data_IF_423222856534
#
_entry.id   IF_423222856534
#
_cell.length_a   1.000
_cell.length_b   1.000
_cell.length_c   1.000
_cell.angle_alpha   90.00
_cell.angle_beta   90.00
_cell.angle_gamma   90.00
#
_symmetry.space_group_name_H-M   'P 1'
#
loop_
_entity.id
_entity.type
_entity.pdbx_description
1 polymer ?
#
# COMPACT_ATOMS: atom_id res chain seq x y z
N UNK A 1 24.74 60.46 -38.26
CA UNK A 1 24.57 58.84 -38.38
C UNK A 1 24.32 58.64 -36.70
N UNK A 2 23.44 58.71 -35.63
CA UNK A 2 23.45 58.36 -34.60
C UNK A 2 22.93 57.15 -34.49
N UNK A 3 23.97 56.30 -33.31
CA UNK A 3 24.15 54.73 -33.30
C UNK A 3 23.19 54.57 -32.08
N UNK A 4 22.62 54.09 -32.24
CA UNK A 4 21.58 53.55 -30.97
C UNK A 4 22.20 52.26 -30.56
N UNK A 5 22.54 52.82 -28.70
CA UNK A 5 22.92 51.21 -28.07
C UNK A 5 21.65 50.84 -27.17
N UNK A 6 21.24 49.36 -27.90
CA UNK A 6 20.47 48.44 -27.26
C UNK A 6 21.08 48.08 -26.08
N UNK A 7 20.69 48.50 -25.17
CA UNK A 7 20.94 47.65 -23.18
C UNK A 7 19.85 46.46 -23.26
N UNK A 8 20.36 45.28 -23.82
CA UNK A 8 19.58 44.37 -23.13
C UNK A 8 19.61 44.04 -21.71
N UNK A 9 18.50 44.31 -21.13
CA UNK A 9 18.02 44.54 -19.88
C UNK A 9 18.27 42.86 -19.50
N UNK A 10 18.60 42.10 -18.93
CA UNK A 10 18.45 40.53 -18.31
C UNK A 10 17.74 40.89 -16.60
N UNK A 11 16.35 40.26 -17.49
CA UNK A 11 15.36 40.64 -16.56
C UNK A 11 15.73 39.21 -15.41
N UNK A 12 16.05 38.90 -14.22
CA UNK A 12 16.17 37.90 -13.50
C UNK A 12 14.92 37.68 -13.08
N UNK A 13 14.70 36.91 -13.79
CA UNK A 13 13.20 35.76 -13.35
C UNK A 13 13.60 35.51 -12.13
N UNK A 14 13.10 35.85 -10.73
CA UNK A 14 13.02 35.37 -9.55
C UNK A 14 11.91 34.19 -9.68
N UNK A 15 12.27 33.06 -9.37
CA UNK A 15 11.16 32.05 -9.09
C UNK A 15 10.57 32.11 -7.80
N UNK A 16 10.20 33.50 -7.71
CA UNK A 16 9.38 33.65 -6.18
C UNK A 16 8.30 32.04 -6.28
N UNK A 17 8.83 31.04 -5.85
CA UNK A 17 7.57 30.08 -5.65
C UNK A 17 6.26 31.15 -4.89
N UNK A 18 5.32 31.50 -5.91
CA UNK A 18 3.92 31.74 -5.02
C UNK A 18 3.92 30.15 -4.10
N UNK A 19 3.44 30.84 -2.91
CA UNK A 19 3.34 30.18 -1.63
C UNK A 19 1.55 30.06 -2.40
N UNK A 20 1.25 29.19 -2.86
CA UNK A 20 -0.22 28.53 -3.65
C UNK A 20 -0.48 28.40 -1.81
N UNK A 21 -1.81 28.57 -2.56
CA UNK A 21 -3.21 28.03 -1.18
C UNK A 21 -2.14 26.41 -0.79
N UNK A 22 -2.02 26.72 0.91
CA UNK A 22 -1.65 25.49 1.06
C UNK A 22 -2.41 24.25 0.68
N UNK A 23 -2.14 23.19 0.08
CA UNK A 23 -2.91 21.97 -0.21
C UNK A 23 -3.90 20.85 0.96
N UNK A 24 -4.80 21.77 0.96
CA UNK A 24 -6.20 21.08 2.13
C UNK A 24 -6.85 19.92 1.95
N UNK A 25 -6.81 19.49 0.63
CA UNK A 25 -7.75 18.03 0.63
C UNK A 25 -7.42 17.19 1.24
N UNK A 26 -9.05 16.70 1.74
CA UNK A 26 -8.85 15.59 2.89
C UNK A 26 -9.27 14.53 2.33
N UNK A 27 -8.79 13.51 2.48
CA UNK A 27 -9.72 11.74 2.08
C UNK A 27 -11.40 11.92 3.48
N UNK A 28 -12.07 11.53 2.72
CA UNK A 28 -13.58 11.53 3.36
C UNK A 28 -14.09 9.77 3.42
N UNK A 29 -13.98 9.39 3.91
CA UNK A 29 -15.25 7.64 4.24
C UNK A 29 -16.42 7.76 3.73
N UNK A 30 -17.40 7.92 3.20
CA UNK A 30 -18.63 7.67 2.96
C UNK A 30 -19.39 6.40 2.82
N UNK A 31 -20.08 6.06 3.77
CA UNK A 31 -20.69 4.64 3.55
C UNK A 31 -22.43 5.33 3.14
N UNK A 32 -22.87 4.52 2.34
CA UNK A 32 -24.02 4.94 1.66
C UNK A 32 -25.17 3.64 2.27
N UNK A 33 -25.07 3.98 3.40
CA UNK A 33 -25.96 2.53 4.29
C UNK A 33 -27.78 2.31 3.00
N UNK A 34 -28.50 3.21 2.59
CA UNK A 34 -29.46 3.10 1.81
C UNK A 34 -29.23 2.35 0.51
N UNK A 35 -28.17 2.26 -0.05
CA UNK A 35 -27.42 1.08 -1.15
C UNK A 35 -26.97 0.18 -0.84
N UNK A 36 -26.93 -0.21 0.32
CA UNK A 36 -26.32 -1.19 0.40
C UNK A 36 -27.11 -2.59 0.59
N UNK A 37 -26.81 -3.69 -0.17
CA UNK A 37 -27.49 -4.73 0.09
C UNK A 37 -27.87 -5.49 1.20
N UNK A 38 -29.31 -5.72 1.70
CA UNK A 38 -28.88 -6.99 3.12
C UNK A 38 -27.40 -7.97 3.05
N UNK A 39 -27.42 -8.63 2.29
CA UNK A 39 -26.61 -9.81 2.28
C UNK A 39 -24.96 -9.08 2.90
N UNK A 40 -24.32 -7.75 1.92
CA UNK A 40 -23.32 -7.20 2.38
C UNK A 40 -23.23 -6.75 3.25
N UNK A 41 -24.26 -6.43 4.03
CA UNK A 41 -24.11 -5.40 5.51
C UNK A 41 -23.26 -5.93 6.90
N UNK A 42 -23.33 -7.31 6.90
CA UNK A 42 -22.27 -8.20 7.68
C UNK A 42 -20.79 -7.29 7.85
N UNK A 43 -20.30 -7.41 5.99
CA UNK A 43 -18.45 -7.54 5.98
C UNK A 43 -18.81 -5.57 6.12
N UNK A 44 -19.49 -4.78 5.71
CA UNK A 44 -19.71 -3.75 6.01
C UNK A 44 -19.74 -2.96 7.31
N UNK A 45 -20.29 -3.90 8.33
CA UNK A 45 -20.39 -3.62 9.72
C UNK A 45 -19.00 -3.58 10.51
N UNK A 46 -18.45 -4.70 10.05
CA UNK A 46 -16.88 -5.18 10.63
C UNK A 46 -15.82 -3.99 9.84
N UNK A 47 -15.86 -3.78 8.40
CA UNK A 47 -15.33 -2.81 7.95
C UNK A 47 -15.30 -1.51 8.96
N UNK A 48 -16.43 -1.31 8.95
CA UNK A 48 -16.72 -0.03 9.46
C UNK A 48 -16.57 0.38 11.23
N UNK A 49 -16.59 -0.63 12.03
CA UNK A 49 -16.57 -0.85 13.44
C UNK A 49 -14.77 -1.14 13.73
N UNK A 50 -14.45 -1.45 12.76
CA UNK A 50 -12.52 -1.21 13.15
C UNK A 50 -11.47 -0.23 12.65
N UNK A 51 -12.40 0.72 11.70
CA UNK A 51 -12.26 1.65 11.59
C UNK A 51 -10.81 1.73 10.43
N UNK A 52 -10.78 0.60 9.55
CA UNK A 52 -9.58 0.84 9.16
C UNK A 52 -9.63 1.27 8.06
N UNK A 53 -10.75 2.13 7.68
CA UNK A 53 -10.94 3.09 6.25
C UNK A 53 -10.55 4.13 6.66
N UNK A 54 -10.80 4.41 7.88
CA UNK A 54 -10.73 5.57 8.64
C UNK A 54 -9.40 5.88 8.83
N UNK A 55 -8.56 5.30 9.98
CA UNK A 55 -7.27 5.41 10.26
C UNK A 55 -6.19 5.33 8.80
N UNK A 56 -6.77 4.60 8.00
CA UNK A 56 -5.56 5.14 6.81
C UNK A 56 -6.02 6.53 6.08
N UNK A 57 -7.42 6.69 5.89
CA UNK A 57 -8.02 8.46 5.18
C UNK A 57 -7.20 8.94 6.16
N UNK A 58 -7.15 9.19 7.52
CA UNK A 58 -6.83 10.66 8.55
C UNK A 58 -5.45 10.72 8.37
N UNK A 59 -4.44 8.89 8.40
CA UNK A 59 -3.56 9.28 7.95
C UNK A 59 -2.42 10.08 6.90
N UNK A 60 -3.54 10.15 5.51
CA UNK A 60 -3.29 10.65 4.75
C UNK A 60 -3.45 11.84 4.54
N UNK A 61 -4.75 12.32 6.13
CA UNK A 61 -5.15 13.89 5.57
C UNK A 61 -4.57 14.80 6.14
N UNK A 62 -3.59 13.11 7.63
CA UNK A 62 -2.60 14.60 8.40
C UNK A 62 -1.83 14.58 7.69
N UNK A 63 -0.69 14.04 7.15
CA UNK A 63 0.57 13.35 6.71
C UNK A 63 0.72 14.43 5.58
N UNK A 64 -0.23 14.70 4.48
CA UNK A 64 -0.14 15.23 3.18
C UNK A 64 -0.56 16.05 3.03
N UNK A 65 -0.51 16.68 2.27
CA UNK A 65 -0.88 18.13 1.94
C UNK A 65 -1.57 17.83 0.02
N UNK A 66 -2.87 17.58 0.10
CA UNK A 66 -3.61 16.42 -0.91
C UNK A 66 -3.93 18.04 -1.77
N UNK A 67 -3.29 17.84 -2.77
CA UNK A 67 -4.29 18.96 -4.21
C UNK A 67 -5.72 19.44 -4.38
N UNK A 68 -6.33 18.22 -3.56
CA UNK A 68 -7.97 18.22 -4.06
C UNK A 68 -8.04 17.12 -2.81
N UNK A 69 -9.58 16.71 -2.51
CA UNK A 69 -10.24 16.38 -1.69
C UNK A 69 -10.42 14.90 -2.11
N UNK A 70 -10.63 13.60 -1.67
CA UNK A 70 -10.93 12.38 -1.88
C UNK A 70 -11.81 11.87 -1.27
N UNK A 71 -12.75 10.86 -1.85
CA UNK A 71 -13.92 10.51 -1.24
C UNK A 71 -13.78 9.01 -1.34
N UNK A 72 -14.08 8.36 -0.37
CA UNK A 72 -13.91 6.36 -0.66
C UNK A 72 -15.40 6.24 -0.31
N UNK A 73 -16.02 6.07 -1.35
CA UNK A 73 -17.58 5.01 -1.29
C UNK A 73 -17.99 4.31 -1.16
N UNK A 74 -17.83 3.60 -0.09
CA UNK A 74 -18.52 2.62 0.37
C UNK A 74 -19.84 1.98 -0.34
N UNK A 75 -20.57 1.35 -1.30
CA UNK A 75 -21.73 1.56 -1.85
C UNK A 75 -22.09 0.52 -2.74
N UNK A 76 -22.84 0.07 -2.75
CA UNK A 76 -23.28 -1.22 -3.82
C UNK A 76 -23.45 -0.70 -5.49
N UNK A 77 -23.76 0.92 -5.56
CA UNK A 77 -24.18 1.92 -6.27
C UNK A 77 -22.89 2.60 -7.38
N UNK A 78 -22.44 1.59 -7.90
CA UNK A 78 -20.67 1.45 -8.45
C UNK A 78 -20.83 1.86 -10.10
N UNK A 79 -20.00 2.64 -10.43
CA UNK A 79 -20.34 2.60 -12.23
C UNK A 79 -19.72 0.96 -12.77
N UNK A 80 -20.52 1.01 -14.12
CA UNK A 80 -20.61 -0.39 -14.91
C UNK A 80 -19.15 -0.83 -14.71
N UNK A 81 -19.39 -1.81 -14.42
CA UNK A 81 -17.64 -3.03 -14.74
C UNK A 81 -16.76 -2.59 -13.44
N UNK A 82 -17.21 -2.16 -12.65
CA UNK A 82 -17.07 -2.01 -11.20
C UNK A 82 -17.03 -3.29 -10.10
N UNK A 83 -16.20 -3.94 -10.31
CA UNK A 83 -16.60 -5.58 -9.56
C UNK A 83 -16.02 -5.53 -8.03
N UNK A 84 -14.64 -4.82 -8.09
CA UNK A 84 -13.30 -4.71 -6.86
C UNK A 84 -13.55 -3.66 -6.38
N UNK A 85 -12.84 -3.36 -5.07
CA UNK A 85 -12.20 -1.80 -4.87
C UNK A 85 -11.18 -0.96 -5.67
N UNK A 86 -11.40 -0.16 -6.15
CA UNK A 86 -11.31 0.64 -7.32
C UNK A 86 -10.78 2.19 -7.64
N UNK A 87 -9.67 2.95 -7.50
CA UNK A 87 -9.73 4.14 -7.30
C UNK A 87 -10.11 4.44 -8.99
N UNK A 88 -10.51 5.61 -9.15
CA UNK A 88 -11.00 6.46 -10.28
C UNK A 88 -9.83 6.98 -10.65
N UNK A 89 -10.06 7.35 -12.62
CA UNK A 89 -8.32 8.31 -12.95
C UNK A 89 -8.12 9.26 -12.77
N UNK A 90 -9.15 9.69 -11.80
CA UNK A 90 -8.70 11.33 -11.42
C UNK A 90 -7.92 11.39 -10.00
N UNK A 91 -7.98 10.06 -9.66
CA UNK A 91 -7.52 9.93 -7.84
C UNK A 91 -8.22 10.23 -6.90
N UNK A 92 -9.70 11.07 -7.64
CA UNK A 92 -10.45 11.57 -5.94
C UNK A 92 -11.40 10.77 -5.91
N UNK A 93 -11.76 9.47 -6.11
CA UNK A 93 -13.04 8.77 -5.79
C UNK A 93 -12.18 7.16 -6.06
N UNK A 94 -12.34 6.95 -4.82
CA UNK A 94 -12.00 5.57 -4.08
C UNK A 94 -13.68 4.47 -4.16
N UNK A 95 -13.89 3.56 -5.41
CA UNK A 95 -15.15 2.87 -4.78
C UNK A 95 -14.64 1.71 -4.09
N UNK A 96 -15.45 1.08 -3.20
CA UNK A 96 -15.63 -0.26 -1.93
C UNK A 96 -17.33 -0.56 -2.33
N UNK A 97 -17.31 -1.55 -3.25
CA UNK A 97 -18.55 -2.37 -2.95
C UNK A 97 -18.89 -2.91 -1.55
N UNK A 98 -19.58 -3.03 -0.99
CA UNK A 98 -19.80 -3.95 -0.26
C UNK A 98 -19.93 -5.46 -1.05
N UNK A 99 -20.58 -5.89 -1.66
CA UNK A 99 -20.63 -6.94 -2.21
C UNK A 99 -18.57 -7.57 -2.53
N UNK A 100 -17.31 -6.62 -2.97
CA UNK A 100 -16.34 -7.02 -2.65
C UNK A 100 -16.19 -7.39 -1.37
N UNK A 101 -16.40 -6.91 -0.51
CA UNK A 101 -16.18 -6.81 1.15
C UNK A 101 -16.57 -8.09 1.43
N UNK A 102 -17.86 -8.72 1.14
CA UNK A 102 -18.33 -9.78 1.47
C UNK A 102 -17.64 -10.78 1.17
N UNK A 103 -17.55 -10.65 -0.51
CA UNK A 103 -16.29 -11.52 -0.67
C UNK A 103 -14.73 -11.85 -0.46
N UNK A 104 -14.47 -10.52 0.31
CA UNK A 104 -13.03 -10.88 1.11
C UNK A 104 -13.04 -11.96 2.30
N UNK A 105 -14.96 -11.27 2.94
CA UNK A 105 -15.03 -12.27 3.71
C UNK A 105 -15.19 -13.75 4.14
N UNK A 106 -15.81 -14.15 2.64
CA UNK A 106 -16.22 -15.26 2.45
C UNK A 106 -14.26 -16.09 2.14
N UNK A 107 -13.24 -15.66 1.77
CA UNK A 107 -11.99 -16.03 1.61
C UNK A 107 -11.48 -16.05 3.15
N UNK A 108 -11.40 -14.71 4.05
CA UNK A 108 -11.28 -14.94 5.43
C UNK A 108 -12.06 -15.64 6.18
N UNK A 109 -13.31 -16.67 5.80
CA UNK A 109 -13.52 -17.13 6.61
C UNK A 109 -13.25 -18.91 6.22
N UNK A 110 -12.87 -18.87 4.79
CA UNK A 110 -12.01 -20.44 4.61
C UNK A 110 -10.94 -20.10 4.90
N UNK A 111 -9.48 -19.25 4.81
CA UNK A 111 -8.49 -18.49 5.46
C UNK A 111 -8.71 -19.01 7.06
N UNK A 112 -9.68 -18.92 8.10
CA UNK A 112 -9.86 -18.99 9.14
C UNK A 112 -10.04 -20.39 9.89
N UNK A 113 -10.77 -20.99 8.41
CA UNK A 113 -10.93 -22.72 8.78
C UNK A 113 -9.89 -23.33 8.58
N UNK A 114 -9.51 -23.35 7.51
CA UNK A 114 -8.21 -23.94 6.68
C UNK A 114 -6.27 -23.94 6.71
N UNK A 115 -6.47 -22.53 7.34
CA UNK A 115 -4.72 -22.58 7.55
C UNK A 115 -4.76 -22.01 9.06
N UNK A 116 -3.24 -22.96 9.25
CA UNK A 116 -2.66 -22.47 10.59
C UNK A 116 -2.72 -21.25 10.66
N UNK A 117 -3.12 -20.97 12.06
CA UNK A 117 -2.46 -19.64 12.57
C UNK A 117 -1.65 -18.92 12.81
N UNK A 118 -0.37 -17.91 12.04
CA UNK A 118 0.74 -17.56 11.93
C UNK A 118 0.78 -17.07 13.59
N UNK A 119 2.03 -17.66 13.96
CA UNK A 119 2.43 -16.71 15.35
C UNK A 119 2.27 -15.66 15.90
N UNK A 120 2.30 -14.79 14.82
CA UNK A 120 2.33 -12.68 14.19
C UNK A 120 0.59 -12.71 15.17
N UNK A 121 -0.23 -13.75 14.44
CA UNK A 121 -1.47 -12.87 15.14
C UNK A 121 -1.87 -13.56 16.44
N UNK A 122 -2.80 -12.79 17.11
CA UNK A 122 -2.91 -13.31 18.76
C UNK A 122 -4.33 -14.08 18.25
N UNK A 123 -4.70 -15.30 19.24
CA UNK A 123 -5.55 -15.87 18.84
C UNK A 123 -6.80 -15.42 18.84
N UNK A 124 -7.03 -14.53 19.58
CA UNK A 124 -8.54 -13.55 19.33
C UNK A 124 -8.98 -12.98 18.10
N UNK A 125 -7.80 -12.33 17.39
CA UNK A 125 -7.49 -11.87 16.48
C UNK A 125 -7.34 -12.51 15.01
N UNK A 126 -7.40 -14.17 14.93
CA UNK A 126 -7.44 -15.39 14.00
C UNK A 126 -8.54 -15.62 13.39
N UNK A 127 -9.67 -14.55 13.30
CA UNK A 127 -11.21 -14.65 13.03
C UNK A 127 -11.45 -13.99 11.41
N UNK A 128 -12.68 -14.97 11.15
CA UNK A 128 -12.98 -14.54 9.61
C UNK A 128 -13.41 -12.22 9.52
N UNK A 129 -14.34 -12.18 10.65
CA UNK A 129 -14.05 -10.79 10.56
C UNK A 129 -12.67 -9.70 11.11
N UNK A 130 -12.04 -10.26 11.68
CA UNK A 130 -10.51 -9.15 11.65
C UNK A 130 -10.18 -9.39 10.66
N UNK A 131 -9.86 -10.82 9.86
CA UNK A 131 -8.92 -10.73 9.17
C UNK A 131 -9.23 -10.32 7.75
N UNK A 132 -10.74 -9.93 7.32
CA UNK A 132 -11.79 -9.16 6.71
C UNK A 132 -11.20 -7.79 6.81
N UNK A 133 -10.83 -7.15 8.31
CA UNK A 133 -11.28 -5.66 8.35
C UNK A 133 -9.51 -5.52 7.90
N UNK A 134 -8.89 -6.58 8.33
CA UNK A 134 -7.13 -6.37 7.94
C UNK A 134 -6.50 -6.22 6.54
N UNK A 135 -7.54 -7.24 6.07
CA UNK A 135 -7.29 -7.94 4.53
C UNK A 135 -7.56 -6.07 3.80
N UNK A 136 -9.33 -5.76 4.29
CA UNK A 136 -9.52 -4.01 3.67
C UNK A 136 -8.50 -3.45 4.07
N UNK A 137 -8.02 -2.93 5.07
CA UNK A 137 -6.82 -1.93 5.44
C UNK A 137 -5.92 -2.09 4.45
N UNK A 138 -5.36 -3.20 3.91
CA UNK A 138 -4.62 -3.72 2.89
C UNK A 138 -5.03 -3.23 1.51
N UNK A 139 -6.20 -3.36 0.55
CA UNK A 139 -6.69 -3.58 -0.30
C UNK A 139 -6.73 -2.20 -0.44
N UNK A 140 -7.40 -1.28 0.56
CA UNK A 140 -7.95 0.03 0.41
C UNK A 140 -6.45 0.74 0.52
N UNK A 141 -5.18 0.77 1.72
CA UNK A 141 -3.85 0.88 1.15
C UNK A 141 -3.51 0.81 -0.62
N UNK A 142 -3.63 0.25 -1.26
CA UNK A 142 -3.57 -0.55 -2.52
C UNK A 142 -4.19 0.69 -3.73
N UNK A 143 -5.85 0.78 -2.98
CA UNK A 143 -5.89 1.84 -3.77
C UNK A 143 -5.37 3.17 -3.26
N UNK A 144 -5.42 3.81 -2.18
CA UNK A 144 -4.70 4.76 -2.10
C UNK A 144 -3.06 5.42 -2.59
N UNK A 145 -2.36 4.54 -3.08
CA UNK A 145 -1.16 4.37 -3.56
C UNK A 145 -1.19 4.96 -4.96
N UNK A 146 -2.24 4.37 -5.76
CA UNK A 146 -3.43 4.35 -6.88
C UNK A 146 -3.96 6.23 -7.07
N UNK A 147 -4.01 6.09 -6.07
CA UNK A 147 -4.78 7.82 -5.68
C UNK A 147 -3.97 9.25 -5.40
N UNK A 148 -2.69 8.69 -4.68
CA UNK A 148 -1.60 9.13 -4.48
C UNK A 148 -0.43 9.70 -5.75
N UNK A 149 -0.15 8.55 -6.64
CA UNK A 149 0.04 8.58 -7.36
C UNK A 149 -0.39 9.09 -8.67
N UNK A 150 -1.58 9.25 -8.76
CA UNK A 150 -2.58 10.33 -9.29
C UNK A 150 -2.58 11.67 -9.28
N UNK A 151 -2.84 12.58 -8.05
CA UNK A 151 -2.58 13.50 -7.66
C UNK A 151 -1.60 13.99 -7.84
N UNK A 152 -0.59 13.49 -7.24
CA UNK A 152 0.53 14.08 -7.11
C UNK A 152 1.75 13.85 -8.22
N UNK A 153 0.75 12.76 -9.58
CA UNK A 153 2.02 12.69 -10.65
C UNK A 153 3.13 12.20 -10.01
N UNK A 154 2.93 11.38 -9.13
CA UNK A 154 4.17 10.27 -8.75
C UNK A 154 4.49 9.88 -9.77
N UNK A 155 6.16 9.83 -9.87
CA UNK A 155 6.77 8.71 -11.34
C UNK A 155 7.10 7.28 -11.31
N UNK A 156 6.01 7.04 -11.73
CA UNK A 156 6.14 5.50 -12.14
C UNK A 156 7.24 4.40 -12.85
N UNK A 157 7.62 3.68 -12.78
CA UNK A 157 9.01 3.57 -13.60
C UNK A 157 8.95 1.85 -13.21
N UNK A 158 8.05 1.13 -13.31
CA UNK A 158 7.60 -0.05 -13.14
C UNK A 158 5.74 -0.44 -13.52
N UNK A 159 5.40 -1.34 -13.46
CA UNK A 159 3.85 -1.90 -12.83
C UNK A 159 3.34 -0.93 -12.29
N UNK A 160 2.38 0.02 -11.97
CA UNK A 160 1.84 0.43 -11.42
C UNK A 160 1.09 -0.39 -10.63
N UNK A 161 0.45 -1.46 -10.75
CA UNK A 161 -0.08 -2.19 -9.53
C UNK A 161 0.70 -2.62 -8.59
N UNK A 162 2.18 -3.24 -9.05
CA UNK A 162 3.04 -3.37 -8.27
C UNK A 162 3.36 -2.23 -7.43
N UNK A 163 3.54 -1.06 -7.78
CA UNK A 163 3.83 0.32 -7.32
C UNK A 163 2.50 0.17 -5.85
N UNK A 164 1.24 0.30 -6.21
CA UNK A 164 0.07 0.48 -5.16
C UNK A 164 0.11 -0.60 -4.39
N UNK A 165 0.44 -1.81 -4.38
CA UNK A 165 0.43 -3.08 -3.82
C UNK A 165 2.09 -2.77 -2.63
N UNK A 166 2.84 -1.89 -2.95
CA UNK A 166 4.00 -1.40 -2.46
C UNK A 166 3.72 -0.57 -1.64
N UNK A 167 3.22 0.64 -1.89
CA UNK A 167 2.15 1.86 -1.23
C UNK A 167 1.29 1.21 0.39
N UNK A 168 0.61 -0.23 0.05
CA UNK A 168 -0.03 -1.00 0.91
C UNK A 168 1.16 -1.80 1.89
N UNK A 169 1.99 -2.24 1.43
CA UNK A 169 2.75 -2.64 2.36
C UNK A 169 3.49 -1.94 3.10
N UNK A 170 4.10 -0.42 2.66
CA UNK A 170 4.67 0.55 2.99
C UNK A 170 4.21 1.25 4.16
N UNK A 171 2.63 1.53 3.75
CA UNK A 171 2.06 2.17 4.61
C UNK A 171 1.55 1.47 6.02
N UNK A 172 0.81 -0.05 5.57
CA UNK A 172 0.61 -0.44 6.65
C UNK A 172 1.57 -1.10 7.65
N UNK A 173 2.88 -1.41 7.24
CA UNK A 173 4.29 -1.76 7.87
C UNK A 173 4.39 -0.54 8.86
N UNK A 174 4.12 0.42 8.41
CA UNK A 174 4.75 2.16 9.49
C UNK A 174 4.11 2.29 9.99
N UNK A 175 2.29 2.35 9.35
CA UNK A 175 1.89 2.75 10.29
C UNK A 175 0.52 2.10 11.24
N UNK A 176 0.29 0.47 10.65
CA UNK A 176 -1.18 0.02 10.89
C UNK A 176 -0.10 -1.39 12.05
N UNK A 177 1.38 -1.65 11.72
CA UNK A 177 1.96 -2.60 11.96
C UNK A 177 1.76 -3.79 10.86
N UNK A 178 1.85 -5.20 11.35
CA UNK A 178 2.26 -6.42 10.55
C UNK A 178 0.58 -7.16 10.17
N UNK A 179 -0.30 -6.71 10.68
CA UNK A 179 -1.26 -7.37 10.80
C UNK A 179 -2.13 -7.52 9.70
N UNK A 180 -2.13 -6.38 8.76
CA UNK A 180 -2.95 -6.07 7.56
C UNK A 180 -2.06 -6.71 6.45
N UNK A 181 -1.03 -6.46 5.96
CA UNK A 181 0.44 -7.16 5.27
C UNK A 181 0.15 -8.74 5.19
N UNK A 182 0.29 -9.22 6.90
CA UNK A 182 -0.05 -10.86 6.37
C UNK A 182 -1.60 -11.55 6.23
N UNK A 183 -2.61 -10.63 6.97
CA UNK A 183 -3.77 -10.88 6.14
C UNK A 183 -4.74 -10.98 5.02
N UNK A 184 -3.89 -10.02 4.29
CA UNK A 184 -3.45 -9.88 2.44
C UNK A 184 -3.12 -11.04 2.34
N UNK A 185 -1.61 -11.30 2.95
CA UNK A 185 -0.95 -12.80 2.46
C UNK A 185 -1.66 -13.93 2.39
N UNK A 186 -2.38 -14.11 3.03
CA UNK A 186 -2.97 -15.67 3.50
C UNK A 186 -4.47 -15.05 2.98
N UNK A 187 -5.15 -14.47 3.04
CA UNK A 187 -6.36 -13.83 1.82
C UNK A 187 -5.74 -14.47 0.60
N UNK A 188 -4.74 -13.78 0.09
CA UNK A 188 -4.72 -13.60 -1.50
C UNK A 188 -3.65 -15.17 -2.04
N UNK A 189 -2.90 -15.67 -0.74
CA UNK A 189 -2.74 -16.97 -1.14
C UNK A 189 -3.62 -17.93 -1.06
N UNK A 190 -4.73 -17.82 -0.42
CA UNK A 190 -6.15 -18.97 -0.32
C UNK A 190 -6.90 -18.78 -1.51
N UNK A 191 -6.51 -17.03 -2.64
CA UNK A 191 -7.74 -17.26 -3.64
C UNK A 191 -6.51 -17.33 -4.91
N UNK A 192 -5.15 -17.19 -4.46
CA UNK A 192 -4.31 -17.92 -5.82
C UNK A 192 -4.30 -19.57 -5.67
N UNK A 193 -5.00 -20.55 -4.48
CA UNK A 193 -4.95 -21.95 -4.92
C UNK A 193 -6.70 -21.76 -5.56
N UNK A 194 -7.37 -20.72 -5.48
CA UNK A 194 -8.56 -21.34 -5.61
C UNK A 194 -8.66 -20.49 -7.51
N UNK A 195 -7.78 -19.92 -8.26
CA UNK A 195 -7.86 -19.93 -8.87
C UNK A 195 -6.67 -20.78 -9.82
N UNK A 196 -6.13 -21.70 -8.94
CA UNK A 196 -5.35 -22.70 -9.91
C UNK A 196 -4.07 -22.97 -10.63
N UNK A 197 -4.19 -22.98 -11.95
CA UNK A 197 -2.96 -22.74 -12.19
C UNK A 197 -2.68 -21.61 -12.96
N UNK A 198 -1.58 -21.00 -13.42
CA UNK A 198 -1.57 -19.93 -14.54
C UNK A 198 -1.84 -19.57 -15.88
N UNK A 199 -2.67 -18.78 -15.93
CA UNK A 199 -3.34 -19.05 -17.17
C UNK A 199 -2.98 -17.61 -18.07
N UNK A 200 -3.06 -17.69 -19.20
CA UNK A 200 -2.24 -16.50 -20.50
C UNK A 200 -3.06 -15.21 -19.99
N UNK A 201 -4.08 -15.26 -19.74
CA UNK A 201 -5.03 -14.20 -19.34
C UNK A 201 -4.32 -13.37 -18.12
N UNK A 202 -4.11 -14.47 -16.38
CA UNK A 202 -3.65 -14.07 -15.75
C UNK A 202 -1.80 -13.88 -15.69
N UNK A 203 -1.31 -14.29 -16.58
CA UNK A 203 0.19 -13.35 -17.15
C UNK A 203 -0.37 -12.41 -18.12
N UNK A 204 -1.04 -12.09 -18.52
CA UNK A 204 -1.05 -10.61 -19.42
C UNK A 204 -1.96 -9.93 -18.52
N UNK A 205 -2.71 -9.98 -17.10
CA UNK A 205 -3.15 -9.15 -16.35
C UNK A 205 -2.07 -7.65 -15.68
N UNK A 206 -3.00 -6.97 -15.86
CA UNK A 206 -1.88 -5.55 -15.31
C UNK A 206 -1.43 -5.83 -14.00
N UNK A 207 -2.33 -6.66 -12.97
CA UNK A 207 -1.89 -7.18 -11.99
C UNK A 207 -0.61 -8.01 -11.81
N UNK A 208 0.28 -8.70 -11.21
CA UNK A 208 1.34 -9.69 -11.22
C UNK A 208 0.14 -10.68 -10.32
N UNK A 209 0.50 -11.96 -11.17
CA UNK A 209 0.63 -13.60 -10.82
C UNK A 209 -0.05 -13.42 -8.85
N UNK A 210 -1.08 -13.31 -8.60
CA UNK A 210 -1.38 -13.68 -7.21
C UNK A 210 -0.65 -14.17 -6.31
N UNK A 211 0.21 -14.97 -6.47
CA UNK A 211 1.02 -15.56 -5.89
C UNK A 211 2.61 -15.02 -5.26
N UNK A 212 2.86 -14.28 -6.80
CA UNK A 212 4.24 -13.46 -6.51
C UNK A 212 3.69 -12.43 -5.85
N UNK A 213 2.79 -11.71 -5.83
CA UNK A 213 1.97 -10.66 -4.79
C UNK A 213 1.73 -11.18 -3.49
N UNK A 214 1.49 -12.08 -2.83
CA UNK A 214 1.82 -12.66 -1.99
C UNK A 214 3.29 -12.77 -1.30
N UNK A 215 4.04 -13.48 -2.00
CA UNK A 215 5.46 -13.07 -1.86
C UNK A 215 6.16 -12.12 -1.18
N UNK A 216 5.99 -11.18 -2.44
CA UNK A 216 6.06 -9.74 -2.13
C UNK A 216 5.63 -8.97 -0.64
N UNK A 217 4.26 -8.98 -0.43
CA UNK A 217 3.80 -8.60 1.05
C UNK A 217 4.10 -9.06 2.09
N UNK A 218 5.18 -10.70 2.28
CA UNK A 218 5.51 -11.28 3.17
C UNK A 218 7.17 -11.24 3.40
N UNK A 219 7.78 -10.59 1.87
CA UNK A 219 8.77 -10.47 2.33
C UNK A 219 8.90 -9.19 2.37
N UNK A 220 8.25 -7.69 2.28
CA UNK A 220 8.52 -6.28 2.72
C UNK A 220 7.81 -6.39 4.15
N UNK A 221 6.62 -7.83 4.85
CA UNK A 221 6.83 -7.65 6.17
C UNK A 221 7.90 -8.67 6.93
N UNK A 222 8.37 -9.58 6.22
CA UNK A 222 10.02 -10.20 6.74
C UNK A 222 10.95 -9.26 6.89
N UNK A 223 11.44 -8.63 5.69
CA UNK A 223 12.26 -7.42 5.72
C UNK A 223 12.33 -5.84 7.18
N UNK A 224 11.41 -5.65 7.10
CA UNK A 224 11.00 -4.84 8.00
C UNK A 224 11.35 -4.78 9.56
N UNK A 225 11.49 -6.23 10.13
CA UNK A 225 12.54 -6.93 10.83
C UNK A 225 12.06 -8.38 10.88
N UNK A 226 13.41 -8.46 10.26
CA UNK A 226 13.93 -10.11 9.95
C UNK A 226 13.97 -10.66 11.39
N UNK A 227 14.76 -9.87 12.37
CA UNK A 227 14.66 -10.83 13.37
C UNK A 227 13.42 -11.25 14.22
N UNK A 228 12.31 -10.27 14.07
CA UNK A 228 11.06 -10.65 14.57
C UNK A 228 10.09 -11.84 13.46
N UNK A 229 10.37 -12.03 12.64
CA UNK A 229 9.41 -12.54 11.32
C UNK A 229 10.32 -13.74 11.07
N UNK A 230 11.40 -13.99 10.75
CA UNK A 230 12.37 -15.42 10.28
C UNK A 230 11.64 -16.48 10.70
N UNK A 231 11.34 -16.67 12.36
CA UNK A 231 10.76 -17.72 12.59
C UNK A 231 9.04 -17.93 12.23
N UNK A 232 8.26 -16.79 12.29
CA UNK A 232 6.92 -17.06 12.17
C UNK A 232 6.67 -16.85 10.65
N UNK A 233 7.61 -16.56 9.63
CA UNK A 233 7.83 -15.96 8.55
C UNK A 233 8.01 -17.28 7.99
N UNK A 234 9.27 -17.70 7.57
CA UNK A 234 10.22 -18.65 7.13
C UNK A 234 10.19 -19.77 8.17
N UNK A 235 10.70 -19.88 9.17
CA UNK A 235 10.65 -20.70 9.90
C UNK A 235 9.37 -21.81 9.82
N UNK A 236 7.88 -21.44 9.36
CA UNK A 236 6.83 -21.63 9.56
C UNK A 236 6.68 -22.12 8.33
N UNK A 237 7.55 -21.67 6.80
CA UNK A 237 7.26 -21.98 5.70
C UNK A 237 6.39 -21.01 4.30
N UNK A 238 5.81 -19.82 5.00
CA UNK A 238 5.14 -19.02 4.68
C UNK A 238 5.92 -18.28 3.15
N UNK A 239 7.26 -18.01 3.96
CA UNK A 239 7.92 -17.35 3.07
C UNK A 239 9.25 -18.60 2.66
N UNK A 240 9.37 -18.39 1.26
CA UNK A 240 10.74 -19.54 1.09
C UNK A 240 11.73 -18.77 1.71
N UNK A 241 12.79 -20.09 2.15
CA UNK A 241 14.08 -19.95 2.62
C UNK A 241 15.06 -19.04 1.47
N UNK A 242 14.81 -19.38 -0.06
CA UNK A 242 15.67 -18.94 -1.36
C UNK A 242 15.58 -17.39 -1.14
N UNK A 243 13.86 -16.91 -0.88
CA UNK A 243 13.40 -15.50 -1.41
C UNK A 243 14.32 -14.32 0.21
N UNK A 244 13.57 -15.38 1.35
CA UNK A 244 13.70 -14.34 2.60
C UNK A 244 15.32 -13.47 2.67
N UNK A 245 16.32 -14.17 1.83
CA UNK A 245 17.64 -13.25 2.22
C UNK A 245 17.56 -11.87 1.54
N UNK A 246 16.95 -11.71 0.22
CA UNK A 246 16.49 -10.64 -0.94
C UNK A 246 15.66 -9.11 0.63
N UNK A 247 15.01 -9.69 1.30
CA UNK A 247 13.47 -9.14 1.83
C UNK A 247 14.09 -8.06 2.78
N UNK A 248 15.29 -8.03 3.11
CA UNK A 248 15.80 -6.62 3.98
C UNK A 248 16.17 -5.70 2.77
N UNK A 249 16.70 -6.06 1.75
CA UNK A 249 16.94 -5.29 0.66
C UNK A 249 15.56 -4.28 0.19
N UNK A 250 15.04 -5.14 0.16
CA UNK A 250 13.57 -5.17 -1.11
C UNK A 250 12.70 -4.24 0.34
N UNK A 251 12.43 -4.44 1.63
CA UNK A 251 11.58 -3.69 2.38
C UNK A 251 12.24 -2.29 2.03
N UNK A 252 13.91 -2.71 2.53
CA UNK A 252 14.69 -0.87 2.71
C UNK A 252 14.10 0.15 1.32
N UNK A 253 14.27 -0.61 0.20
CA UNK A 253 14.18 0.25 -1.24
C UNK A 253 12.48 0.56 -1.23
N UNK A 254 11.69 -0.08 -1.10
CA UNK A 254 10.55 0.51 -0.93
C UNK A 254 10.04 1.14 0.10
N UNK A 255 10.50 1.17 1.18
CA UNK A 255 10.05 2.38 2.60
C UNK A 255 11.19 3.86 2.04
N UNK A 256 12.47 3.75 1.63
CA UNK A 256 13.03 5.16 1.35
C UNK A 256 12.46 5.50 -0.48
N UNK A 257 11.94 4.65 -0.72
CA UNK A 257 11.34 5.07 -2.00
C UNK A 257 10.04 6.04 -1.93
N UNK A 258 8.92 5.63 -1.12
CA UNK A 258 7.95 5.86 -0.60
C UNK A 258 7.74 6.73 -0.16
N UNK A 259 9.01 7.23 0.78
CA UNK A 259 9.20 8.09 1.87
C UNK A 259 9.72 9.36 0.58
N UNK A 260 10.52 9.10 0.08
CA UNK A 260 11.20 10.11 -0.92
C UNK A 260 10.29 10.72 -2.09
N UNK A 261 9.66 9.69 -2.86
CA UNK A 261 7.91 9.89 -3.47
C UNK A 261 7.04 10.65 -2.38
N UNK A 262 6.84 10.73 -1.27
CA UNK A 262 5.95 11.63 -0.73
C UNK A 262 6.52 12.48 0.17
N UNK A 263 7.83 12.71 -0.07
CA UNK A 263 8.80 13.98 1.06
C UNK A 263 8.28 15.64 0.15
N UNK A 264 8.17 15.65 -1.09
CA UNK A 264 7.96 17.21 -1.58
C UNK A 264 6.14 17.70 -1.44
N UNK A 265 5.57 16.17 -0.45
CA UNK A 265 4.26 16.87 -0.34
C UNK A 265 3.82 16.50 1.00
N UNK A 266 4.44 16.56 1.58
CA UNK A 266 4.35 16.45 3.36
C UNK A 266 3.48 17.61 4.00
N UNK A 267 2.15 17.19 4.43
CA UNK A 267 1.66 18.86 5.42
C UNK A 267 2.37 19.09 6.27
N UNK A 268 2.31 20.04 6.14
CA UNK A 268 3.28 21.49 6.91
C UNK A 268 3.41 20.56 8.70
N UNK A 269 2.47 20.51 9.27
CA UNK A 269 2.10 19.79 10.61
C UNK A 269 3.09 18.32 10.65
N UNK A 270 3.67 17.79 9.65
CA UNK A 270 4.04 16.48 8.95
C UNK A 270 5.22 16.72 9.06
N UNK A 271 5.71 17.86 8.44
CA UNK A 271 7.14 17.20 7.41
C UNK A 271 8.38 17.25 8.14
N UNK A 272 8.48 17.62 9.48
CA UNK A 272 9.59 17.11 10.59
C UNK A 272 9.76 15.80 10.42
N UNK A 273 8.72 15.29 10.98
CA UNK A 273 8.52 13.89 11.22
C UNK A 273 8.80 12.98 9.81
N UNK A 274 8.02 13.54 8.80
CA UNK A 274 8.28 12.86 7.46
C UNK A 274 9.88 12.87 6.97
N UNK A 275 10.26 13.92 6.96
CA UNK A 275 11.78 14.30 7.11
C UNK A 275 12.79 13.62 7.51
N UNK A 276 12.75 13.30 8.79
CA UNK A 276 13.14 12.19 9.60
C UNK A 276 13.35 10.40 9.28
N UNK A 277 11.39 10.59 9.03
CA UNK A 277 11.59 9.08 8.28
C UNK A 277 12.13 8.77 7.22
N UNK A 278 12.29 9.89 6.07
CA UNK A 278 12.82 9.32 4.98
C UNK A 278 14.57 9.48 5.00
N UNK A 279 14.81 10.35 6.13
CA UNK A 279 16.70 9.97 6.21
C UNK A 279 17.11 9.01 6.85
N UNK A 280 16.20 8.22 8.36
CA UNK A 280 15.94 6.71 8.58
C UNK A 280 16.12 5.58 7.70
N UNK A 281 14.65 5.71 6.63
CA UNK A 281 14.91 5.19 5.32
C UNK A 281 16.01 5.06 4.64
N UNK A 282 16.66 6.22 4.24
CA UNK A 282 17.65 6.70 3.57
C UNK A 282 19.28 5.90 4.17
N UNK A 283 19.16 6.11 5.76
CA UNK A 283 20.42 5.33 5.80
C UNK A 283 20.12 4.28 6.66
N UNK A 284 18.84 3.20 6.49
CA UNK A 284 18.37 1.80 6.67
C UNK A 284 18.88 0.95 4.85
N UNK A 285 18.54 1.65 4.08
CA UNK A 285 18.60 1.07 3.22
C UNK A 285 20.25 1.34 2.35
N UNK A 286 21.17 2.40 3.04
CA UNK A 286 22.51 2.30 2.64
C UNK A 286 22.80 0.70 3.56
N UNK A 287 22.58 0.43 4.55
CA UNK A 287 22.94 -0.33 5.76
C UNK A 287 22.91 -1.76 5.28
N UNK A 288 21.17 -1.97 4.60
CA UNK A 288 21.19 -3.28 4.07
C UNK A 288 21.58 -3.32 2.50
N UNK A 289 21.84 -2.49 1.87
CA UNK A 289 23.02 -2.48 0.18
C UNK A 289 24.37 -3.15 0.74
N UNK A 290 24.41 -2.69 1.49
CA UNK A 290 26.04 -3.04 2.25
C UNK A 290 25.87 -4.07 2.95
N UNK A 291 25.09 -4.99 3.49
CA UNK A 291 25.01 -6.20 4.57
C UNK A 291 24.26 -7.31 3.09
N UNK A 292 23.57 -7.14 2.47
CA UNK A 292 23.29 -7.77 1.10
C UNK A 292 24.77 -8.00 -0.08
N UNK A 293 25.83 -6.77 0.10
CA UNK A 293 26.71 -7.15 -0.70
C UNK A 293 28.01 -7.93 0.42
N UNK A 294 27.76 -7.80 1.64
CA UNK A 294 28.67 -8.77 2.23
C UNK A 294 28.14 -10.57 2.43
N UNK A 295 27.22 -10.67 1.90
CA UNK A 295 26.64 -11.97 2.06
C UNK A 295 26.13 -12.40 0.77
N UNK A 296 26.79 -11.08 -0.16
CA UNK A 296 26.08 -11.89 -1.62
C UNK A 296 26.84 -13.21 -2.41
N UNK A 297 27.65 -13.25 -2.01
CA UNK A 297 28.45 -14.45 -2.15
C UNK A 297 27.99 -16.11 -1.51
N UNK A 298 27.69 -15.77 -0.67
CA UNK A 298 27.18 -16.98 0.34
C UNK A 298 25.59 -17.29 -0.25
N UNK A 299 24.97 -16.03 -0.75
CA UNK A 299 23.91 -16.94 -1.84
C UNK A 299 23.95 -17.35 -2.98
N UNK A 300 24.34 -16.79 -3.41
CA UNK A 300 25.54 -17.44 -5.08
C UNK A 300 25.98 -18.68 -5.05
N UNK A 301 26.56 -18.98 -4.03
CA UNK A 301 27.27 -20.14 -3.77
C UNK A 301 26.26 -21.22 -3.18
N UNK A 302 25.17 -20.93 -2.17
CA UNK A 302 24.21 -21.63 -1.32
C UNK A 302 24.47 -22.53 -0.25
N UNK A 303 25.64 -21.40 0.25
CA UNK A 303 26.66 -21.84 1.41
C UNK A 303 26.13 -21.06 2.62
#
# INVERSE_FOLDING_TARGET
MAGALLLVGLALVSCGGAAGDEAKGKVRVVYHDDAIAPKNRHAVEVVRRSRVLEQAADWVTTSLALPHDMVVEVTDKVPPGVEDAVTQPDGRTIYVPPAFLTELQGVATDVAKSVERPAVFSQDEYNADDLTALATRFVFGHELGHALQRQFMLANLGLEEDAADGFASFSTVNEAGPAPSLAAALLFDELARKEGGTTLEGLSSDHPVTQARVFSFLCHLEGSDPKKYEGPLVGAGYLPKTRAPLCPQAWAMLDYGWWTQLRPHFAAAFRDEGDKKQDEARTHLIAETKAFAENLDKLRTGR
#
